data_IF_389110516294
#
_entry.id   IF_389110516294
#
_cell.length_a   1.000
_cell.length_b   1.000
_cell.length_c   1.000
_cell.angle_alpha   90.00
_cell.angle_beta   90.00
_cell.angle_gamma   90.00
#
_symmetry.space_group_name_H-M   'P 1'
#
loop_
_entity.id
_entity.type
_entity.pdbx_description
1 polymer ?
#
# COMPACT_ATOMS: atom_id res chain seq x y z
N UNK A 1 58.70 31.37 32.37
CA UNK A 1 58.22 30.10 32.11
C UNK A 1 56.92 29.63 31.60
N UNK A 2 56.53 28.83 30.60
CA UNK A 2 55.83 29.59 30.14
C UNK A 2 54.38 28.44 30.40
N UNK A 3 53.08 28.64 29.74
CA UNK A 3 51.68 28.51 29.33
C UNK A 3 51.25 27.57 30.77
N UNK A 4 49.67 27.02 30.54
CA UNK A 4 48.46 28.21 29.41
C UNK A 4 47.33 28.16 30.87
N UNK A 5 46.26 29.17 30.03
CA UNK A 5 45.19 28.98 30.23
C UNK A 5 44.04 27.88 30.06
N UNK A 6 42.73 28.05 30.60
CA UNK A 6 41.62 28.00 29.88
C UNK A 6 40.21 28.65 30.54
N UNK A 7 39.76 29.79 30.04
CA UNK A 7 38.31 30.16 30.27
C UNK A 7 37.48 29.40 29.47
N UNK A 8 36.11 29.15 29.99
CA UNK A 8 35.21 29.75 29.12
C UNK A 8 33.87 30.25 30.21
N UNK A 9 33.78 31.33 29.74
CA UNK A 9 32.70 31.37 28.90
C UNK A 9 30.91 31.53 29.35
N UNK A 10 30.26 32.68 29.74
CA UNK A 10 29.25 32.91 29.82
C UNK A 10 28.68 32.57 28.70
N UNK A 11 26.53 32.21 28.88
CA UNK A 11 25.92 32.74 28.16
C UNK A 11 25.09 32.10 27.69
N UNK A 12 23.28 31.68 27.74
CA UNK A 12 22.42 31.45 27.17
C UNK A 12 22.26 30.98 26.02
N UNK A 13 21.19 29.55 26.62
CA UNK A 13 19.95 28.81 25.59
C UNK A 13 18.83 29.56 25.98
N UNK A 14 18.07 30.27 25.54
CA UNK A 14 16.63 30.97 25.77
C UNK A 14 16.64 31.09 24.28
N UNK A 15 15.66 29.62 23.78
CA UNK A 15 14.58 29.94 22.88
C UNK A 15 14.18 28.75 22.36
N UNK A 16 12.59 29.26 22.44
CA UNK A 16 11.70 28.82 21.16
C UNK A 16 10.91 27.35 21.61
N UNK A 17 9.91 27.87 23.24
CA UNK A 17 8.32 27.64 22.65
C UNK A 17 8.00 27.47 20.95
N UNK A 18 7.76 27.03 20.28
CA UNK A 18 7.20 27.20 18.68
C UNK A 18 6.14 25.99 19.19
N UNK A 19 5.23 26.07 20.02
CA UNK A 19 3.90 25.71 19.77
C UNK A 19 3.27 25.49 18.30
N UNK A 20 3.27 24.49 18.32
CA UNK A 20 2.59 24.31 16.81
C UNK A 20 1.22 24.08 17.19
N UNK A 21 1.03 25.13 16.14
CA UNK A 21 -0.80 25.68 16.17
C UNK A 21 -1.29 24.52 15.39
N UNK A 22 -1.50 23.40 15.20
CA UNK A 22 -2.23 22.41 14.23
C UNK A 22 -3.24 23.33 13.46
N UNK A 23 -2.97 23.81 12.54
CA UNK A 23 -3.73 24.75 11.47
C UNK A 23 -4.79 24.53 10.87
N UNK A 24 -6.01 24.52 11.84
CA UNK A 24 -7.62 24.18 11.49
C UNK A 24 -7.43 24.78 9.89
N UNK A 25 -7.58 24.09 9.14
CA UNK A 25 -7.49 24.23 7.66
C UNK A 25 -9.48 24.51 7.82
N UNK A 26 -9.93 25.41 7.17
CA UNK A 26 -11.05 26.03 6.82
C UNK A 26 -11.36 24.82 6.06
N UNK A 27 -12.76 23.48 6.51
CA UNK A 27 -13.52 22.91 5.69
C UNK A 27 -13.59 23.67 4.38
N UNK A 28 -13.12 23.69 3.57
CA UNK A 28 -13.57 24.23 2.54
C UNK A 28 -14.96 23.72 1.95
N UNK A 29 -15.77 24.73 1.49
CA UNK A 29 -17.24 24.62 1.19
C UNK A 29 -17.18 23.37 0.22
N UNK A 30 -18.05 21.89 0.77
CA UNK A 30 -17.93 21.03 0.09
C UNK A 30 -18.75 21.37 -1.32
N UNK A 31 -18.10 21.70 -2.33
CA UNK A 31 -18.24 21.62 -4.23
C UNK A 31 -18.85 20.45 -4.20
N UNK A 32 -20.30 20.84 -5.02
CA UNK A 32 -20.87 19.80 -5.81
C UNK A 32 -19.63 18.67 -6.54
N UNK A 33 -19.76 18.08 -5.89
CA UNK A 33 -18.73 16.45 -6.80
C UNK A 33 -19.30 16.20 -8.13
N UNK A 34 -18.51 16.52 -9.13
CA UNK A 34 -18.62 16.73 -10.32
C UNK A 34 -19.12 14.88 -10.58
N UNK A 35 -19.89 14.72 -11.08
CA UNK A 35 -21.06 13.21 -11.72
C UNK A 35 -19.52 12.86 -12.51
N UNK A 36 -19.69 11.65 -12.24
CA UNK A 36 -18.92 10.49 -13.08
C UNK A 36 -19.64 9.06 -13.56
N UNK A 37 -19.12 8.68 -14.69
CA UNK A 37 -19.92 7.38 -14.96
C UNK A 37 -18.73 6.19 -14.25
N UNK A 38 -18.64 5.07 -13.83
CA UNK A 38 -18.09 4.12 -13.17
C UNK A 38 -16.86 3.59 -14.68
N UNK A 39 -15.50 4.01 -13.96
CA UNK A 39 -14.50 3.39 -15.23
C UNK A 39 -14.85 2.21 -15.89
N UNK A 40 -14.60 2.10 -17.44
CA UNK A 40 -14.25 0.75 -17.86
C UNK A 40 -12.99 0.24 -16.90
N UNK A 41 -13.47 -1.34 -17.48
CA UNK A 41 -12.30 -2.27 -16.51
C UNK A 41 -11.19 -1.87 -17.50
N UNK A 42 -9.39 -1.91 -16.84
CA UNK A 42 -8.64 -1.67 -17.40
C UNK A 42 -8.25 -0.43 -18.66
N UNK A 43 -9.17 1.04 -18.25
CA UNK A 43 -9.20 1.93 -19.04
C UNK A 43 -9.21 2.96 -18.45
N UNK A 44 -7.88 4.08 -18.85
CA UNK A 44 -7.92 5.41 -18.43
C UNK A 44 -9.38 6.31 -18.07
N UNK A 45 -9.45 6.72 -16.93
CA UNK A 45 -10.37 7.59 -16.87
C UNK A 45 -9.44 8.62 -15.89
N UNK A 46 -10.17 9.92 -16.10
CA UNK A 46 -9.77 10.94 -15.95
C UNK A 46 -10.65 11.78 -14.63
N UNK A 47 -10.54 11.98 -13.49
CA UNK A 47 -11.20 12.57 -12.70
C UNK A 47 -11.58 14.28 -12.90
N UNK A 48 -12.90 14.24 -13.15
CA UNK A 48 -13.34 15.65 -13.67
C UNK A 48 -13.07 16.66 -12.97
N UNK A 49 -13.17 16.50 -11.63
CA UNK A 49 -12.44 17.48 -10.23
C UNK A 49 -11.12 18.22 -10.16
N UNK A 50 -10.44 16.92 -10.40
CA UNK A 50 -9.22 17.26 -10.48
C UNK A 50 -8.16 16.81 -11.62
N UNK A 51 -8.70 16.42 -12.44
CA UNK A 51 -7.31 16.32 -13.79
C UNK A 51 -6.59 15.06 -13.43
N UNK A 52 -6.66 14.55 -12.58
CA UNK A 52 -5.95 13.20 -12.11
C UNK A 52 -6.25 12.28 -12.99
N UNK A 53 -5.30 11.46 -13.66
CA UNK A 53 -6.01 10.30 -14.77
C UNK A 53 -5.87 9.12 -13.89
N UNK A 54 -6.37 8.17 -13.93
CA UNK A 54 -6.83 6.69 -12.89
C UNK A 54 -7.23 5.62 -13.61
N UNK A 55 -7.19 4.52 -13.01
CA UNK A 55 -7.52 3.29 -14.03
C UNK A 55 -8.35 2.45 -12.49
N UNK A 56 -9.56 1.93 -13.33
CA UNK A 56 -10.38 0.58 -12.52
C UNK A 56 -9.55 -0.34 -12.97
N UNK A 57 -9.10 -1.19 -12.00
CA UNK A 57 -8.58 -2.72 -11.90
C UNK A 57 -9.22 -3.97 -11.33
N UNK A 58 -10.19 -3.75 -11.31
CA UNK A 58 -11.38 -4.42 -10.97
C UNK A 58 -12.40 -4.78 -11.27
N UNK A 59 -13.33 -5.66 -11.26
CA UNK A 59 -14.89 -5.62 -11.88
C UNK A 59 -15.32 -7.23 -11.43
N UNK A 60 -16.61 -6.80 -11.15
CA UNK A 60 -17.31 -8.18 -11.05
C UNK A 60 -17.25 -9.38 -11.97
N UNK A 61 -16.97 -10.73 -11.20
CA UNK A 61 -17.15 -11.93 -11.78
C UNK A 61 -15.16 -12.04 -12.30
N UNK A 62 -15.13 -13.03 -12.97
CA UNK A 62 -14.04 -13.30 -13.91
C UNK A 62 -12.86 -12.57 -14.30
N UNK A 63 -11.84 -11.85 -14.09
CA UNK A 63 -11.04 -11.14 -14.47
C UNK A 63 -10.06 -12.05 -15.64
N UNK A 64 -9.50 -13.25 -14.96
CA UNK A 64 -8.59 -14.43 -15.81
C UNK A 64 -7.42 -14.50 -15.02
N UNK A 65 -7.29 -15.63 -15.34
CA UNK A 65 -5.81 -16.27 -15.00
C UNK A 65 -6.35 -17.12 -13.53
N UNK A 66 -7.92 -17.26 -13.15
CA UNK A 66 -8.15 -18.06 -11.98
C UNK A 66 -8.77 -17.11 -11.12
N UNK A 67 -8.53 -15.60 -11.09
CA UNK A 67 -8.61 -14.45 -10.73
C UNK A 67 -10.51 -14.67 -10.47
N UNK A 68 -11.36 -14.01 -9.13
CA UNK A 68 -12.70 -13.64 -9.20
C UNK A 68 -12.87 -12.69 -8.27
N UNK A 69 -13.42 -11.62 -9.08
CA UNK A 69 -13.81 -10.98 -7.77
C UNK A 69 -15.26 -10.77 -7.25
N UNK A 70 -15.05 -10.82 -6.48
CA UNK A 70 -17.21 -10.76 -5.70
C UNK A 70 -18.06 -9.81 -6.17
N UNK A 71 -19.09 -9.65 -6.08
CA UNK A 71 -19.75 -8.66 -6.64
C UNK A 71 -19.98 -7.42 -5.88
N UNK A 72 -19.61 -7.15 -4.93
CA UNK A 72 -19.57 -5.59 -3.81
C UNK A 72 -18.49 -5.14 -3.61
N UNK A 73 -17.29 -5.79 -3.71
CA UNK A 73 -16.02 -5.49 -3.43
C UNK A 73 -14.76 -6.14 -4.19
N UNK A 74 -13.83 -5.74 -4.61
CA UNK A 74 -12.52 -6.48 -4.91
C UNK A 74 -11.53 -5.31 -4.51
N UNK A 75 -10.57 -5.25 -3.42
CA UNK A 75 -9.85 -4.48 -3.23
C UNK A 75 -8.11 -5.29 -2.32
N UNK A 76 -7.28 -4.32 -2.28
CA UNK A 76 -6.41 -4.58 -1.44
C UNK A 76 -6.90 -5.27 0.22
N UNK A 77 -5.88 -5.22 1.24
CA UNK A 77 -6.19 -5.21 2.52
C UNK A 77 -6.36 -3.70 3.45
N UNK A 78 -6.04 -3.48 4.25
CA UNK A 78 -5.99 -2.59 4.99
C UNK A 78 -4.89 -1.32 4.20
N UNK A 79 -5.25 -0.14 4.50
CA UNK A 79 -4.51 0.89 3.86
C UNK A 79 -3.01 1.11 4.61
N UNK A 80 -2.85 0.28 5.42
CA UNK A 80 -1.19 0.17 6.50
C UNK A 80 -1.06 -0.83 5.85
N UNK A 81 -1.64 -1.77 5.14
CA UNK A 81 -0.79 -3.27 4.52
C UNK A 81 -0.39 -2.64 3.08
N UNK A 82 0.92 -3.50 2.82
CA UNK A 82 1.43 -3.37 1.29
C UNK A 82 0.66 -3.89 0.08
N UNK A 83 0.11 -3.19 -0.50
CA UNK A 83 -0.52 -3.77 -1.52
C UNK A 83 0.27 -4.55 -2.58
N UNK A 84 1.53 -3.49 -2.69
CA UNK A 84 2.32 -3.73 -4.19
C UNK A 84 4.06 -4.50 -2.83
N UNK A 85 4.62 -5.00 -3.87
CA UNK A 85 5.85 -6.01 -2.81
C UNK A 85 6.72 -4.97 -3.60
N UNK A 86 7.68 -5.24 -3.25
CA UNK A 86 9.29 -3.84 -2.89
C UNK A 86 9.74 -3.40 -3.99
N UNK A 87 9.41 -4.26 -5.00
CA UNK A 87 10.05 -3.86 -7.17
C UNK A 87 8.91 -2.74 -7.30
N UNK A 88 7.39 -3.29 -7.12
CA UNK A 88 6.59 -2.84 -7.33
C UNK A 88 5.84 -3.46 -8.61
N UNK A 89 6.95 -4.54 -8.75
CA UNK A 89 6.30 -5.84 -9.53
C UNK A 89 4.97 -6.65 -9.53
N UNK A 90 4.43 -6.69 -8.31
CA UNK A 90 2.79 -7.78 -8.12
C UNK A 90 2.18 -6.56 -7.37
N UNK A 91 0.81 -6.59 -7.46
CA UNK A 91 -0.08 -6.08 -6.50
C UNK A 91 -0.97 -7.17 -6.33
N UNK A 92 -1.54 -6.90 -5.05
CA UNK A 92 -2.18 -8.12 -4.40
C UNK A 92 -3.61 -7.55 -4.04
N UNK A 93 -4.54 -8.71 -4.05
CA UNK A 93 -5.94 -8.12 -3.66
C UNK A 93 -6.61 -9.33 -2.54
N UNK A 94 -7.20 -9.53 -1.47
CA UNK A 94 -7.46 -9.92 -0.62
C UNK A 94 -8.49 -10.18 -0.38
N UNK A 95 -9.39 -8.48 -0.12
CA UNK A 95 -10.07 -8.58 0.45
C UNK A 95 -11.51 -8.92 -1.03
N UNK A 96 -12.33 -9.60 -1.05
CA UNK A 96 -13.41 -10.16 -1.87
C UNK A 96 -12.95 -10.55 -3.30
N UNK A 97 -11.40 -11.04 -2.97
CA UNK A 97 -11.16 -12.10 -4.28
C UNK A 97 -11.33 -13.57 -4.01
N UNK A 98 -11.12 -14.32 -4.29
CA UNK A 98 -11.13 -16.15 -4.65
C UNK A 98 -9.50 -16.61 -3.81
N UNK A 99 -9.27 -16.06 -2.53
CA UNK A 99 -7.71 -16.33 -2.47
C UNK A 99 -6.90 -14.50 -2.09
N UNK A 100 -5.35 -14.79 -2.06
CA UNK A 100 -4.80 -13.88 -2.64
C UNK A 100 -4.43 -13.67 -4.16
N UNK A 101 -5.18 -12.42 -5.11
CA UNK A 101 -5.36 -12.44 -6.38
C UNK A 101 -4.13 -11.25 -6.43
N UNK A 102 -3.29 -12.06 -7.40
CA UNK A 102 -1.99 -11.45 -7.61
C UNK A 102 -2.10 -10.51 -9.39
N UNK A 103 -2.08 -9.54 -9.03
CA UNK A 103 -2.00 -8.49 -10.77
C UNK A 103 -0.83 -8.38 -10.88
N UNK A 104 0.06 -8.01 -12.25
CA UNK A 104 1.07 -7.31 -12.49
C UNK A 104 1.10 -5.76 -12.43
N UNK A 105 2.15 -5.22 -11.65
CA UNK A 105 2.28 -4.33 -10.67
C UNK A 105 2.25 -3.05 -11.64
N UNK A 106 2.35 -3.04 -13.04
CA UNK A 106 2.35 -2.01 -13.78
C UNK A 106 1.08 -1.75 -14.78
N UNK A 107 0.57 -3.12 -15.59
CA UNK A 107 -0.39 -3.46 -16.34
C UNK A 107 -1.85 -3.69 -15.43
N UNK A 108 -1.64 -4.02 -14.45
CA UNK A 108 -2.92 -4.82 -13.28
C UNK A 108 -3.26 -5.63 -14.21
N UNK A 109 -2.38 -6.39 -15.21
CA UNK A 109 -3.18 -7.74 -15.95
C UNK A 109 -3.05 -8.74 -14.76
N UNK A 110 -4.27 -9.55 -14.57
CA UNK A 110 -4.29 -10.56 -13.69
C UNK A 110 -3.27 -11.62 -14.05
N UNK A 111 -2.18 -12.28 -12.98
CA UNK A 111 -1.25 -13.37 -13.30
C UNK A 111 -1.79 -14.23 -12.43
N UNK A 112 -1.97 -14.34 -11.69
CA UNK A 112 -2.57 -15.99 -10.55
C UNK A 112 -3.40 -15.72 -9.56
N UNK A 113 -3.84 -16.46 -8.48
CA UNK A 113 -4.59 -16.76 -7.41
C UNK A 113 -3.37 -17.62 -6.73
N UNK A 114 -3.95 -17.64 -5.46
CA UNK A 114 -3.01 -18.94 -3.63
C UNK A 114 -4.32 -18.39 -2.92
N UNK A 115 -4.91 -19.68 -2.73
CA UNK A 115 -5.45 -19.74 -1.28
C UNK A 115 -4.38 -20.13 -0.63
N UNK A 116 -4.51 -19.17 0.07
CA UNK A 116 -2.97 -18.93 1.39
C UNK A 116 -4.19 -18.65 2.75
N UNK A 117 -3.98 -19.24 3.74
CA UNK A 117 -4.50 -19.34 5.14
C UNK A 117 -3.27 -18.77 5.99
N UNK A 118 -3.82 -17.57 7.03
CA UNK A 118 -3.39 -16.63 7.76
C UNK A 118 -3.18 -15.53 7.23
N UNK A 119 -2.70 -14.45 7.55
CA UNK A 119 -1.95 -12.93 7.60
C UNK A 119 -0.56 -13.23 6.79
N UNK A 120 -0.37 -12.29 5.61
CA UNK A 120 0.66 -12.60 4.94
C UNK A 120 0.75 -11.09 4.35
N UNK A 121 2.11 -10.26 4.78
CA UNK A 121 2.71 -9.20 4.46
C UNK A 121 3.91 -8.76 3.60
N UNK A 122 3.93 -8.53 2.92
CA UNK A 122 5.05 -8.04 1.38
C UNK A 122 6.30 -7.89 2.76
N UNK A 123 7.83 -9.02 2.44
CA UNK A 123 9.06 -8.41 2.85
C UNK A 123 9.24 -6.52 2.14
N UNK A 124 9.69 -6.31 3.01
CA UNK A 124 9.89 -4.24 2.11
C UNK A 124 10.94 -4.47 1.66
N UNK A 125 11.89 -5.64 1.34
CA UNK A 125 13.18 -5.26 0.64
C UNK A 125 13.39 -6.33 -0.11
N UNK A 126 12.40 -7.79 -0.18
CA UNK A 126 12.66 -8.94 -0.86
C UNK A 126 11.32 -8.99 -1.64
N UNK A 127 11.16 -8.34 -2.79
CA UNK A 127 9.98 -8.53 -3.38
C UNK A 127 9.38 -9.81 -4.13
N UNK A 128 10.14 -10.86 -3.94
CA UNK A 128 9.62 -12.44 -4.10
C UNK A 128 9.13 -13.52 -2.93
N UNK A 129 8.99 -12.58 -1.66
CA UNK A 129 8.79 -13.00 -0.26
C UNK A 129 7.81 -12.07 0.32
N UNK A 130 6.68 -12.85 1.20
CA UNK A 130 5.69 -12.43 2.06
C UNK A 130 6.54 -13.14 3.68
N UNK A 131 6.16 -12.25 4.29
CA UNK A 131 6.08 -13.34 5.96
C UNK A 131 4.81 -13.40 6.32
N UNK A 132 4.41 -14.74 6.26
CA UNK A 132 3.16 -15.08 6.97
C UNK A 132 2.97 -15.40 8.37
N UNK A 133 1.70 -15.48 9.04
CA UNK A 133 1.60 -15.64 10.17
C UNK A 133 0.78 -16.82 10.00
N UNK A 134 0.29 -17.84 10.47
CA UNK A 134 -0.93 -18.72 10.86
C UNK A 134 -1.24 -19.30 12.09
N UNK A 135 -1.64 -19.07 12.91
CA UNK A 135 -1.44 -19.49 14.41
C UNK A 135 -0.57 -18.91 14.83
N UNK A 136 0.09 -20.03 15.17
CA UNK A 136 1.61 -19.91 16.19
C UNK A 136 2.52 -20.05 15.13
N UNK A 137 2.63 -20.50 13.91
CA UNK A 137 3.43 -20.68 13.00
C UNK A 137 4.35 -19.71 12.39
N UNK A 138 5.53 -19.00 11.89
CA UNK A 138 5.72 -18.00 10.99
C UNK A 138 6.19 -18.61 10.12
N UNK A 139 6.56 -18.22 8.92
CA UNK A 139 6.82 -18.49 7.45
C UNK A 139 7.20 -17.77 6.80
N UNK A 140 8.37 -17.84 6.09
CA UNK A 140 8.25 -16.94 4.47
C UNK A 140 7.92 -17.78 3.35
N UNK A 141 7.00 -17.08 2.41
CA UNK A 141 6.27 -17.44 1.63
C UNK A 141 6.47 -16.62 0.39
N UNK A 142 6.92 -17.52 -0.85
CA UNK A 142 6.88 -17.02 -2.20
C UNK A 142 6.14 -17.01 -3.08
N UNK A 143 5.16 -15.92 -3.62
CA UNK A 143 3.68 -16.69 -3.82
C UNK A 143 4.23 -16.77 -5.48
N UNK A 144 4.73 -16.43 -6.53
CA UNK A 144 5.04 -16.55 -7.60
C UNK A 144 4.85 -18.30 -7.80
N UNK A 145 6.08 -19.16 -6.79
CA UNK A 145 6.33 -20.12 -6.79
C UNK A 145 5.53 -21.27 -6.29
N UNK A 146 4.67 -20.66 -4.85
CA UNK A 146 4.00 -21.07 -3.82
C UNK A 146 4.71 -21.78 -2.73
N UNK A 147 6.13 -21.70 -2.82
CA UNK A 147 7.24 -22.17 -2.07
C UNK A 147 7.38 -21.43 -0.56
N UNK A 148 6.73 -22.01 0.41
CA UNK A 148 7.06 -21.65 1.98
C UNK A 148 7.83 -22.47 2.67
N UNK A 149 8.57 -21.41 3.41
CA UNK A 149 9.62 -21.94 4.17
C UNK A 149 9.68 -21.49 5.79
N UNK A 150 9.09 -22.39 6.73
CA UNK A 150 9.08 -22.32 8.30
C UNK A 150 10.43 -21.57 8.95
N UNK A 151 9.46 -20.69 9.68
CA UNK A 151 11.02 -20.29 10.40
C UNK A 151 10.85 -20.52 11.87
#
# INVERSE_FOLDING_TARGET
>A
MTFPRLIPALLLMAALLALHTAGNRPSGAAGTEPAMDLPAYLKPATDPATGIRFTRITQPGALGSGIVCGKIYCSHRYSSAQAWNADQSLLVLMNGCNGMCFLDGKTYLPLFHRNKSGECEWRPRNAEMMICVDGQKISIWAPRTNREDIV
#
